data_IF_394296405894
#
_entry.id   IF_394296405894
#
_cell.length_a   1.000
_cell.length_b   1.000
_cell.length_c   1.000
_cell.angle_alpha   90.00
_cell.angle_beta   90.00
_cell.angle_gamma   90.00
#
_symmetry.space_group_name_H-M   'P 1'
#
loop_
_entity.id
_entity.type
_entity.pdbx_description
1 polymer ?
#
# COMPACT_ATOMS: atom_id res chain seq x y z
N UNK A 1 -9.44 23.89 4.86
CA UNK A 1 -10.24 22.71 4.63
C UNK A 1 -8.63 21.31 5.03
N UNK A 2 -8.80 21.18 6.61
CA UNK A 2 -8.00 20.27 6.62
C UNK A 2 -8.26 19.14 7.01
N UNK A 3 -7.94 18.18 5.91
CA UNK A 3 -8.64 16.87 5.83
C UNK A 3 -8.60 16.03 7.16
N UNK A 4 -9.67 16.46 7.62
CA UNK A 4 -10.05 15.45 8.97
C UNK A 4 -10.06 14.08 9.15
N UNK A 5 -8.91 13.31 9.35
CA UNK A 5 -9.44 12.03 10.57
C UNK A 5 -9.18 11.01 9.66
N UNK A 6 -9.18 10.71 8.02
CA UNK A 6 -8.05 8.97 8.10
C UNK A 6 -7.39 8.85 8.44
N UNK A 7 -7.58 8.47 9.91
CA UNK A 7 -6.41 7.17 10.22
C UNK A 7 -6.12 6.58 8.56
N UNK A 8 -4.97 6.45 8.10
CA UNK A 8 -4.99 5.59 7.14
C UNK A 8 -4.56 4.14 7.63
N UNK A 9 -5.87 3.54 8.17
CA UNK A 9 -5.57 2.29 8.53
C UNK A 9 -5.04 1.35 7.62
N UNK A 10 -3.83 0.32 7.66
CA UNK A 10 -3.44 -0.46 6.97
C UNK A 10 -4.49 -0.85 4.99
N UNK A 11 -5.96 -0.92 6.08
CA UNK A 11 -6.55 -1.15 4.67
C UNK A 11 -6.69 0.23 3.92
N UNK A 12 -6.86 0.83 3.94
CA UNK A 12 -6.81 2.10 2.81
C UNK A 12 -5.69 1.94 1.96
N UNK A 13 -4.38 1.94 2.97
CA UNK A 13 -3.49 1.82 1.98
C UNK A 13 -3.35 -0.01 1.22
N UNK A 14 -3.78 -0.54 1.57
CA UNK A 14 -4.03 -1.83 0.99
C UNK A 14 -5.09 -1.71 -0.41
N UNK A 15 -6.41 -0.76 -0.44
CA UNK A 15 -7.16 -0.71 -0.94
C UNK A 15 -6.12 0.37 -2.49
N UNK A 16 -5.22 1.50 -1.90
CA UNK A 16 -4.55 2.23 -3.00
C UNK A 16 -3.79 1.37 -3.70
N UNK A 17 -2.77 0.65 -2.68
CA UNK A 17 -1.68 -0.55 -3.72
C UNK A 17 -2.64 -1.35 -4.20
N UNK A 18 -3.73 -2.33 -4.23
CA UNK A 18 -4.51 -2.75 -5.32
C UNK A 18 -4.62 -2.32 -6.43
N UNK A 19 -5.54 -0.89 -6.46
CA UNK A 19 -5.33 -0.24 -7.35
C UNK A 19 -4.03 0.37 -8.61
N UNK A 20 -2.74 0.51 -7.38
CA UNK A 20 -1.76 1.21 -8.67
C UNK A 20 -1.54 -0.12 -8.98
N UNK A 21 -0.70 -1.31 -8.36
CA UNK A 21 -1.24 -2.85 -9.14
C UNK A 21 -1.27 -2.97 -10.07
N UNK A 22 -2.74 -2.69 -10.22
CA UNK A 22 -3.71 -2.70 -11.28
C UNK A 22 -3.37 -1.51 -12.67
N UNK A 23 -3.51 -1.00 -12.13
CA UNK A 23 -2.75 0.14 -12.92
C UNK A 23 -1.62 0.29 -13.58
N UNK A 24 -0.74 0.02 -12.77
CA UNK A 24 1.22 0.01 -13.04
C UNK A 24 1.32 -1.33 -14.19
N UNK A 25 0.28 -2.63 -14.20
CA UNK A 25 0.53 -3.72 -14.26
C UNK A 25 1.50 -4.40 -13.35
N UNK A 26 1.45 -4.27 -11.92
CA UNK A 26 2.43 -5.06 -11.80
C UNK A 26 2.43 -6.82 -11.40
N UNK A 27 3.32 -7.26 -12.25
CA UNK A 27 3.01 -8.78 -11.98
C UNK A 27 4.29 -9.14 -10.84
N UNK A 28 5.32 -9.12 -10.48
CA UNK A 28 5.88 -9.48 -9.78
C UNK A 28 6.39 -8.76 -8.13
N UNK A 29 6.67 -9.70 -7.40
CA UNK A 29 6.76 -9.18 -5.69
C UNK A 29 7.79 -8.10 -5.31
N UNK A 30 8.35 -7.78 -6.35
CA UNK A 30 9.75 -6.68 -5.99
C UNK A 30 9.05 -5.69 -6.95
N UNK A 31 8.27 -5.48 -8.23
CA UNK A 31 7.63 -4.23 -8.21
C UNK A 31 6.03 -3.89 -7.50
N UNK A 32 6.20 -4.87 -6.83
CA UNK A 32 4.84 -4.74 -5.24
C UNK A 32 5.68 -4.15 -4.17
N UNK A 33 7.03 -4.23 -4.32
CA UNK A 33 7.65 -3.92 -3.11
C UNK A 33 8.19 -2.38 -3.08
N UNK A 34 8.54 -2.48 -4.17
CA UNK A 34 9.01 -0.94 -4.90
C UNK A 34 7.73 -0.04 -4.97
N UNK A 35 6.63 -0.24 -5.08
CA UNK A 35 5.69 0.70 -4.94
C UNK A 35 4.73 0.82 -3.43
N UNK A 36 4.75 -0.20 -3.00
CA UNK A 36 5.03 -0.60 -1.32
C UNK A 36 5.69 1.21 -0.59
N UNK A 37 6.77 0.67 -0.97
CA UNK A 37 8.10 1.36 -0.91
C UNK A 37 7.63 3.00 -1.31
N UNK A 38 7.56 3.33 -2.33
CA UNK A 38 7.00 4.60 -2.57
C UNK A 38 5.69 5.41 -2.19
N UNK A 39 4.49 4.24 -1.95
CA UNK A 39 3.47 4.72 -1.15
C UNK A 39 3.73 5.42 -0.04
N UNK A 40 4.73 4.65 0.78
CA UNK A 40 4.77 4.90 2.14
C UNK A 40 6.06 5.85 2.61
N UNK A 41 6.72 6.44 1.46
CA UNK A 41 7.69 7.54 1.14
C UNK A 41 6.68 8.74 0.92
N UNK A 42 5.67 8.43 -0.27
CA UNK A 42 4.70 9.63 -0.28
C UNK A 42 3.76 10.13 0.75
N UNK A 43 3.27 9.17 1.43
CA UNK A 43 2.50 9.64 2.43
C UNK A 43 3.27 10.30 4.09
N UNK A 44 4.61 9.67 4.00
CA UNK A 44 5.44 10.33 4.69
C UNK A 44 5.39 11.55 4.61
N UNK A 45 6.12 12.19 3.21
CA UNK A 45 6.54 13.65 2.73
C UNK A 45 4.80 14.36 3.47
N UNK A 46 3.80 13.98 3.41
CA UNK A 46 2.86 14.59 3.75
C UNK A 46 2.28 14.58 4.93
N UNK A 47 3.32 14.01 5.68
CA UNK A 47 2.98 14.17 7.24
C UNK A 47 1.53 13.20 7.86
N UNK A 48 1.29 12.48 7.10
CA UNK A 48 0.44 11.31 7.44
C UNK A 48 0.55 10.35 8.24
N UNK A 49 1.99 9.62 8.80
CA UNK A 49 2.52 9.16 9.47
C UNK A 49 2.93 10.06 10.85
N UNK A 50 3.01 9.45 12.20
CA UNK A 50 3.10 10.07 13.25
C UNK A 50 4.69 10.12 13.16
N UNK A 51 5.58 10.94 13.96
CA UNK A 51 7.10 10.56 13.84
C UNK A 51 7.89 9.47 14.45
N UNK A 52 7.05 9.21 15.32
CA UNK A 52 7.28 8.00 15.48
C UNK A 52 6.78 6.18 15.17
N UNK A 53 6.32 6.52 13.78
CA UNK A 53 5.54 5.74 12.89
C UNK A 53 6.38 4.12 12.92
N UNK A 54 6.45 3.45 12.97
CA UNK A 54 7.75 1.96 12.26
C UNK A 54 7.20 2.19 10.99
N UNK A 55 7.65 2.73 10.21
CA UNK A 55 7.49 2.45 8.73
C UNK A 55 7.99 1.23 8.32
N UNK A 56 8.98 0.81 8.36
CA UNK A 56 9.60 -0.46 8.08
C UNK A 56 9.00 -1.83 8.88
N UNK A 57 8.27 -1.99 9.85
CA UNK A 57 6.98 -2.94 10.38
C UNK A 57 5.92 -2.45 9.33
N UNK A 58 5.09 -1.58 8.73
CA UNK A 58 4.19 -1.10 8.45
C UNK A 58 4.53 -1.61 6.48
N UNK A 59 5.56 -1.33 6.25
CA UNK A 59 6.28 -1.83 4.85
C UNK A 59 6.43 -3.19 4.67
N UNK A 60 7.09 -4.05 5.97
CA UNK A 60 6.78 -5.24 5.95
C UNK A 60 5.38 -6.02 5.84
N UNK A 61 4.51 -5.49 6.71
CA UNK A 61 3.42 -5.61 6.77
C UNK A 61 2.61 -6.07 5.78
N UNK A 62 2.91 -4.76 4.41
CA UNK A 62 1.84 -4.52 3.42
C UNK A 62 2.56 -5.73 1.98
N UNK A 63 3.89 -5.64 2.41
CA UNK A 63 4.72 -6.29 1.68
C UNK A 63 4.59 -7.97 1.81
N UNK A 64 4.06 -8.28 2.75
CA UNK A 64 3.46 -9.59 3.34
C UNK A 64 2.11 -10.17 3.23
N UNK A 65 1.37 -9.04 2.39
CA UNK A 65 0.18 -8.95 1.69
C UNK A 65 -0.01 -8.98 0.64
N UNK A 66 1.27 -9.31 -0.22
CA UNK A 66 1.25 -9.46 -2.04
C UNK A 66 0.37 -10.88 -1.85
N UNK A 67 -0.08 -11.68 -1.43
CA UNK A 67 -0.59 -12.58 -1.92
C UNK A 67 -2.37 -12.27 -1.76
N UNK A 68 -2.73 -11.76 -0.73
CA UNK A 68 -4.32 -11.09 -1.04
C UNK A 68 -4.50 -10.09 -1.96
N UNK A 69 -2.86 -9.56 -2.90
CA UNK A 69 -2.89 -9.21 -4.17
C UNK A 69 -3.44 -9.57 -5.03
N UNK A 70 -2.62 -10.85 -5.17
CA UNK A 70 -2.61 -11.94 -6.50
C UNK A 70 -3.91 -12.66 -6.18
N UNK A 71 -4.51 -12.91 -5.13
CA UNK A 71 -6.07 -14.00 -5.06
C UNK A 71 -7.00 -13.33 -5.49
N UNK A 72 -7.26 -11.72 -5.34
CA UNK A 72 -7.92 -10.49 -5.59
C UNK A 72 -8.19 -10.62 -7.38
N UNK A 73 -6.94 -10.63 -7.91
CA UNK A 73 -6.67 -10.78 -9.29
C UNK A 73 -7.44 -12.09 -9.74
N UNK A 74 -7.42 -13.14 -9.34
CA UNK A 74 -7.31 -14.10 -10.05
C UNK A 74 -8.82 -14.22 -9.91
N UNK A 75 -9.69 -14.10 -8.96
CA UNK A 75 -11.77 -13.74 -9.01
C UNK A 75 -11.85 -13.03 -10.35
N UNK A 76 -11.10 -12.02 -10.50
CA UNK A 76 -11.45 -11.36 -11.60
C UNK A 76 -11.35 -11.97 -13.00
N UNK A 77 -10.81 -13.10 -13.40
CA UNK A 77 -10.52 -13.82 -14.53
C UNK A 77 -11.54 -14.33 -14.58
N UNK A 78 -12.65 -14.68 -14.22
CA UNK A 78 -13.65 -15.88 -14.66
C UNK A 78 -15.16 -15.48 -15.31
#
# INVERSE_FOLDING_TARGET
>A
MTFTGAEYSTEALMRELKKQVEEENIRSIDGYNDLVDLLVEEKKSYGFFAEDEDLEQLKSALSSRWNEVQENRSDNAR
#
